data_IF_446679415061
#
_entry.id   IF_446679415061
#
_cell.length_a   1.000
_cell.length_b   1.000
_cell.length_c   1.000
_cell.angle_alpha   90.00
_cell.angle_beta   90.00
_cell.angle_gamma   90.00
#
_symmetry.space_group_name_H-M   'P 1'
#
loop_
_entity.id
_entity.type
_entity.pdbx_description
1 polymer ?
#
# COMPACT_ATOMS: atom_id res chain seq x y z
N UNK A 1 5.18 -10.80 -7.54
CA UNK A 1 4.25 -10.23 -8.45
C UNK A 1 3.04 -10.86 -6.95
N UNK A 2 3.19 -11.92 -6.20
CA UNK A 2 1.91 -12.64 -5.92
C UNK A 2 1.64 -11.59 -4.63
N UNK A 3 2.30 -10.78 -4.05
CA UNK A 3 2.09 -9.50 -2.77
C UNK A 3 1.33 -8.41 -3.57
N UNK A 4 1.70 -7.59 -4.61
CA UNK A 4 0.87 -7.47 -5.28
C UNK A 4 -0.38 -7.12 -5.79
N UNK A 5 -0.36 -8.31 -6.46
CA UNK A 5 -2.35 -8.61 -6.96
C UNK A 5 -2.56 -8.74 -6.11
N UNK A 6 -2.26 -9.63 -4.86
CA UNK A 6 -3.00 -9.97 -3.32
C UNK A 6 -3.91 -8.91 -2.73
N UNK A 7 -2.92 -7.42 -2.98
CA UNK A 7 -3.22 -5.93 -2.11
C UNK A 7 -4.09 -5.21 -3.09
N UNK A 8 -4.02 -5.41 -4.15
CA UNK A 8 -5.75 -4.88 -5.12
C UNK A 8 -6.52 -5.54 -5.10
N UNK A 9 -6.77 -6.98 -4.91
CA UNK A 9 -7.98 -7.33 -4.47
C UNK A 9 -8.34 -7.09 -3.41
N UNK A 10 -7.24 -6.81 -2.51
CA UNK A 10 -7.45 -6.50 -1.11
C UNK A 10 -8.19 -5.22 -0.76
N UNK A 11 -7.84 -4.54 -1.75
CA UNK A 11 -8.21 -2.98 -1.58
C UNK A 11 -9.49 -2.81 -2.29
N UNK A 12 -9.44 -3.44 -3.60
CA UNK A 12 -11.08 -3.71 -4.28
C UNK A 12 -11.92 -4.58 -3.24
N UNK A 13 -11.72 -5.28 -2.60
CA UNK A 13 -12.38 -5.82 -1.51
C UNK A 13 -13.33 -4.66 -0.56
N UNK A 14 -12.40 -3.94 0.43
CA UNK A 14 -12.51 -2.69 0.76
C UNK A 14 -13.55 -1.92 0.50
N UNK A 15 -12.81 -1.54 -0.58
CA UNK A 15 -13.59 -0.36 -1.38
C UNK A 15 -15.55 -0.65 -1.70
N UNK A 16 -15.28 -1.81 -1.73
CA UNK A 16 -16.62 -2.48 -2.23
C UNK A 16 -17.32 -2.68 -1.14
N UNK A 17 -16.88 -2.97 0.01
CA UNK A 17 -17.77 -2.89 1.47
C UNK A 17 -18.12 -1.79 1.85
N UNK A 18 -16.73 -0.79 1.73
CA UNK A 18 -16.93 0.59 2.83
C UNK A 18 -17.67 1.86 2.00
N UNK A 19 -17.62 1.64 0.77
CA UNK A 19 -18.06 2.81 -0.37
C UNK A 19 -17.78 4.31 0.31
N UNK A 20 -17.11 4.60 0.92
CA UNK A 20 -16.87 5.73 1.13
C UNK A 20 -16.25 6.90 -0.02
N UNK A 21 -17.18 8.07 0.03
CA UNK A 21 -17.11 9.19 -0.81
C UNK A 21 -16.02 9.64 -1.04
N UNK A 22 -15.14 10.56 -1.95
CA UNK A 22 -14.24 10.68 -2.02
C UNK A 22 -14.12 12.32 -1.26
N UNK A 23 -13.19 12.83 -0.87
CA UNK A 23 -13.13 14.83 -0.82
C UNK A 23 -13.79 15.16 -2.08
N UNK A 24 -13.36 15.03 -2.93
CA UNK A 24 -13.25 15.83 -4.27
C UNK A 24 -13.45 14.72 -5.77
N UNK A 25 -14.93 14.91 -6.25
CA UNK A 25 -15.14 13.62 -7.16
C UNK A 25 -14.06 13.64 -8.43
N UNK A 26 -13.59 13.35 -8.78
CA UNK A 26 -12.48 12.49 -9.64
C UNK A 26 -13.20 12.96 -11.43
N UNK A 27 -12.77 13.81 -11.61
CA UNK A 27 -13.26 13.98 -13.22
C UNK A 27 -14.34 12.72 -13.71
N UNK A 28 -14.87 12.67 -14.24
CA UNK A 28 -16.11 11.52 -14.61
C UNK A 28 -15.35 10.55 -16.28
N UNK A 29 -13.64 10.76 -16.41
CA UNK A 29 -13.12 10.57 -18.08
C UNK A 29 -12.77 9.21 -18.25
N UNK A 30 -12.29 8.58 -16.99
CA UNK A 30 -12.53 6.83 -16.63
C UNK A 30 -14.01 6.37 -16.46
N UNK A 31 -13.76 5.24 -17.83
CA UNK A 31 -15.16 4.57 -18.46
C UNK A 31 -14.77 2.79 -17.73
N UNK A 32 -15.90 2.27 -17.36
CA UNK A 32 -15.45 1.02 -16.94
C UNK A 32 -15.00 0.79 -15.30
N UNK A 33 -14.27 -0.97 -15.37
CA UNK A 33 -13.76 -1.49 -14.29
C UNK A 33 -12.94 -0.14 -13.29
N UNK A 34 -12.02 0.56 -14.29
CA UNK A 34 -11.48 1.76 -13.16
C UNK A 34 -12.21 2.84 -12.76
N UNK A 35 -13.51 2.92 -13.24
CA UNK A 35 -14.01 4.45 -12.61
C UNK A 35 -14.80 3.57 -11.54
N UNK A 36 -15.05 1.94 -11.29
CA UNK A 36 -15.43 1.67 -10.12
C UNK A 36 -14.17 1.73 -9.03
N UNK A 37 -13.34 1.03 -9.23
CA UNK A 37 -11.91 1.39 -8.56
C UNK A 37 -11.61 2.80 -7.88
N UNK A 38 -11.89 3.84 -8.64
CA UNK A 38 -11.51 4.77 -8.44
C UNK A 38 -12.90 5.46 -7.85
N UNK A 39 -13.87 5.13 -7.82
CA UNK A 39 -14.96 6.15 -7.18
C UNK A 39 -14.57 6.13 -5.63
N UNK A 40 -14.79 5.24 -4.70
CA UNK A 40 -14.61 4.97 -3.60
C UNK A 40 -13.28 5.42 -2.72
N UNK A 41 -13.22 6.24 -1.69
CA UNK A 41 -11.79 6.37 -0.76
C UNK A 41 -11.24 5.76 -0.41
N UNK A 42 -11.84 5.24 0.72
CA UNK A 42 -11.20 3.86 1.72
C UNK A 42 -11.49 2.80 0.75
N UNK A 43 -10.05 1.65 1.12
CA UNK A 43 -8.75 2.33 1.81
C UNK A 43 -8.10 3.09 0.71
N UNK A 44 -6.89 4.24 0.75
CA UNK A 44 -6.09 4.40 -0.12
C UNK A 44 -5.21 3.10 -0.55
N UNK A 45 -5.41 2.99 -1.95
CA UNK A 45 -4.67 1.93 -2.93
C UNK A 45 -3.14 2.28 -2.72
N UNK A 46 -3.04 3.65 -3.33
CA UNK A 46 -1.42 3.85 -3.12
C UNK A 46 -0.75 3.77 -2.17
N UNK A 47 -1.44 4.15 -0.89
CA UNK A 47 -1.01 4.00 0.47
C UNK A 47 -0.53 2.20 0.88
N UNK A 48 -1.24 1.52 0.77
CA UNK A 48 -1.58 0.19 1.00
C UNK A 48 -0.38 -0.56 -0.06
N UNK A 49 -0.35 0.15 -1.63
CA UNK A 49 0.58 -0.58 -2.51
C UNK A 49 2.32 0.13 -2.02
N UNK A 50 2.51 1.15 -1.36
CA UNK A 50 3.86 1.47 -0.90
C UNK A 50 4.20 1.22 0.60
N UNK A 51 3.02 0.64 1.64
CA UNK A 51 3.54 0.37 2.72
C UNK A 51 3.74 -1.50 2.52
N UNK A 52 3.44 -2.11 1.42
CA UNK A 52 3.38 -3.52 1.32
C UNK A 52 4.60 -3.83 0.38
N UNK A 53 4.64 -2.97 -0.68
CA UNK A 53 5.83 -2.98 -1.71
C UNK A 53 7.40 -2.50 -0.71
N UNK A 54 7.05 -1.36 -0.70
CA UNK A 54 8.69 -1.19 0.03
C UNK A 54 8.92 -1.35 1.24
N UNK A 55 7.59 -2.02 2.01
CA UNK A 55 7.90 -2.49 3.46
C UNK A 55 8.57 -3.73 2.82
N UNK A 56 8.26 -4.91 2.11
CA UNK A 56 8.49 -5.68 1.76
C UNK A 56 9.88 -5.91 1.45
N UNK A 57 10.16 -4.37 0.59
CA UNK A 57 11.66 -4.39 -0.20
C UNK A 57 12.71 -4.09 1.39
N UNK A 58 12.33 -3.88 1.61
CA UNK A 58 12.74 -2.54 3.23
C UNK A 58 13.52 -4.07 3.89
N UNK A 59 12.53 -5.04 4.51
CA UNK A 59 12.62 -6.64 4.59
C UNK A 59 13.59 -7.14 3.70
N UNK A 60 13.85 -7.31 2.76
CA UNK A 60 14.38 -7.81 2.11
C UNK A 60 15.67 -7.01 2.28
N UNK A 61 15.99 -5.96 1.49
CA UNK A 61 16.99 -5.39 2.17
C UNK A 61 17.53 -5.54 3.40
N UNK A 62 16.83 -5.55 4.62
CA UNK A 62 17.25 -6.05 6.03
C UNK A 62 17.98 -7.12 5.82
N UNK A 63 17.74 -8.50 5.40
CA UNK A 63 17.98 -9.74 5.06
C UNK A 63 19.46 -9.92 4.32
N UNK A 64 19.63 -9.51 3.15
CA UNK A 64 20.52 -9.78 1.95
C UNK A 64 21.33 -8.54 1.70
N UNK A 65 21.28 -7.40 2.14
CA UNK A 65 22.66 -6.11 1.95
C UNK A 65 22.80 -6.32 3.52
N UNK A 66 24.26 -5.41 3.64
CA UNK A 66 25.17 -5.31 4.47
C UNK A 66 25.81 -4.02 4.76
N UNK A 67 26.01 -3.29 5.75
CA UNK A 67 26.68 -2.04 5.94
C UNK A 67 26.03 -1.11 5.18
N UNK A 68 26.58 -0.03 4.95
CA UNK A 68 25.98 1.59 4.48
C UNK A 68 24.55 1.38 3.53
N UNK A 69 24.97 0.37 2.66
CA UNK A 69 23.78 -0.02 1.57
C UNK A 69 22.44 -0.50 1.88
N UNK A 70 22.81 -1.49 3.31
CA UNK A 70 21.31 -1.56 3.69
C UNK A 70 21.12 -0.69 4.08
N UNK A 71 21.03 0.12 4.87
CA UNK A 71 20.81 1.89 5.54
C UNK A 71 20.08 2.35 5.03
N UNK A 72 20.71 2.65 3.70
CA UNK A 72 20.38 3.74 2.60
C UNK A 72 18.74 3.38 1.85
N UNK A 73 18.94 1.80 1.78
CA UNK A 73 17.87 1.20 1.10
C UNK A 73 16.65 1.66 1.98
N UNK A 74 16.73 1.08 3.39
CA UNK A 74 15.50 0.94 4.08
C UNK A 74 15.40 2.39 4.31
N UNK A 75 16.23 3.24 4.71
CA UNK A 75 15.95 4.85 4.79
C UNK A 75 15.41 5.27 3.55
N UNK A 76 15.69 4.92 2.29
CA UNK A 76 14.60 5.41 0.92
C UNK A 76 13.37 5.02 0.65
N UNK A 77 13.01 3.30 1.41
CA UNK A 77 11.72 2.97 1.45
C UNK A 77 10.84 3.32 2.40
N UNK A 78 11.57 3.71 3.58
CA UNK A 78 10.73 4.02 5.14
C UNK A 78 10.32 5.69 4.51
N UNK A 79 11.29 6.60 3.43
CA UNK A 79 10.85 7.65 3.01
C UNK A 79 9.73 7.82 2.40
N UNK A 80 9.69 6.82 1.33
CA UNK A 80 8.16 6.44 0.32
C UNK A 80 7.01 6.16 1.16
N UNK A 81 7.27 5.34 2.19
CA UNK A 81 5.98 4.94 2.73
C UNK A 81 5.27 6.21 3.71
N UNK A 82 6.08 7.03 4.45
CA UNK A 82 5.91 8.18 5.00
C UNK A 82 5.80 9.08 3.87
N UNK A 83 5.66 9.42 3.22
CA UNK A 83 5.72 10.78 2.19
C UNK A 83 4.51 10.54 1.15
N UNK A 84 4.19 9.32 0.79
CA UNK A 84 2.62 8.94 0.07
C UNK A 84 1.90 9.53 0.91
N UNK A 85 1.22 9.01 2.33
CA UNK A 85 0.41 9.37 2.97
C UNK A 85 0.22 11.22 2.74
N UNK A 86 0.50 11.95 3.23
CA UNK A 86 0.22 13.19 3.28
C UNK A 86 0.26 13.71 1.64
N UNK A 87 0.80 13.02 0.79
CA UNK A 87 0.81 13.34 -1.18
C UNK A 87 -0.90 13.23 -1.70
N UNK A 88 -1.24 12.31 -1.20
CA UNK A 88 -3.09 11.96 -1.32
C UNK A 88 -4.10 12.34 -1.03
N UNK A 89 -3.68 13.23 0.65
CA UNK A 89 -4.32 14.12 0.93
C UNK A 89 -4.04 15.34 1.06
N UNK A 90 -3.10 15.67 0.16
CA UNK A 90 -2.83 17.49 -0.24
C UNK A 90 -3.41 17.41 -1.29
N UNK A 91 -3.42 16.23 -2.15
CA UNK A 91 -3.88 15.92 -3.69
C UNK A 91 -5.80 16.56 -3.53
N UNK A 92 -5.71 16.24 -2.47
CA UNK A 92 -7.66 15.80 -2.40
C UNK A 92 -7.89 14.55 -2.88
N UNK A 93 -7.35 13.40 -2.88
CA UNK A 93 -7.60 12.81 -3.73
C UNK A 93 -8.30 11.11 -2.58
N UNK A 94 -7.85 11.86 -1.01
CA UNK A 94 -7.91 10.90 0.27
C UNK A 94 -8.60 12.00 1.30
N UNK A 95 -9.57 11.33 2.23
CA UNK A 95 -9.08 12.00 3.48
C UNK A 95 -8.31 11.67 4.11
N UNK A 96 -7.33 12.46 5.40
CA UNK A 96 -6.70 11.44 6.00
C UNK A 96 -6.96 10.35 7.09
N UNK A 97 -8.08 9.91 7.50
CA UNK A 97 -8.72 9.07 8.07
C UNK A 97 -8.30 7.88 7.34
N UNK A 98 -8.55 8.03 5.86
CA UNK A 98 -8.48 6.89 4.61
C UNK A 98 -6.88 6.38 4.51
N UNK A 99 -5.67 7.79 4.77
CA UNK A 99 -4.60 7.69 4.61
C UNK A 99 -4.15 6.34 6.34
N UNK A 100 -4.39 7.16 7.30
CA UNK A 100 -4.61 6.37 8.56
C UNK A 100 -4.73 4.73 8.89
N UNK A 101 -5.90 4.91 8.44
CA UNK A 101 -6.99 2.90 7.85
C UNK A 101 -6.06 2.54 7.11
N UNK A 102 -5.30 2.87 6.00
CA UNK A 102 -4.83 2.01 5.21
C UNK A 102 -3.13 1.66 5.44
N UNK A 103 -2.91 2.44 5.77
CA UNK A 103 -1.24 2.40 6.78
C UNK A 103 -1.03 1.17 7.83
N UNK A 104 -2.63 1.15 8.88
CA UNK A 104 -2.61 -0.32 9.68
C UNK A 104 -2.90 -1.09 8.94
N UNK A 105 -3.95 -1.24 7.98
CA UNK A 105 -3.61 -2.35 6.69
C UNK A 105 -2.83 -3.06 6.35
N UNK A 106 -1.95 -1.69 5.37
CA UNK A 106 -1.04 -2.26 4.99
C UNK A 106 -0.17 -2.84 5.59
N UNK A 107 0.70 -1.95 6.98
CA UNK A 107 1.19 -2.99 7.96
C UNK A 107 0.77 -4.38 8.21
N UNK A 108 -0.41 -4.62 8.65
CA UNK A 108 -1.06 -6.34 9.03
C UNK A 108 -0.78 -7.11 7.61
N UNK A 109 -1.14 -6.07 6.55
CA UNK A 109 -0.81 -7.42 5.43
C UNK A 109 0.74 -7.23 5.22
N UNK A 110 1.74 -6.34 5.22
CA UNK A 110 3.02 -6.47 4.87
C UNK A 110 2.93 -7.85 6.40
N UNK A 111 2.73 -7.78 7.28
CA UNK A 111 3.59 -8.70 7.92
C UNK A 111 3.30 -10.28 7.74
N UNK A 112 1.51 -10.56 7.21
CA UNK A 112 1.41 -11.59 6.95
C UNK A 112 2.16 -11.98 5.43
N UNK A 113 2.20 -11.33 4.59
CA UNK A 113 3.25 -11.35 3.65
C UNK A 113 4.95 -11.86 4.08
N UNK A 114 5.34 -11.07 4.77
CA UNK A 114 6.85 -11.41 5.80
C UNK A 114 6.20 -12.85 6.19
N UNK A 115 5.70 -13.42 7.29
CA UNK A 115 5.25 -14.78 7.69
C UNK A 115 5.05 -15.65 6.46
N UNK A 116 4.69 -15.40 5.23
CA UNK A 116 4.53 -16.58 4.35
C UNK A 116 5.41 -16.46 3.11
N UNK A 117 6.28 -15.56 3.37
CA UNK A 117 7.67 -15.21 2.26
C UNK A 117 8.66 -16.24 3.40
N UNK A 118 8.87 -16.04 4.86
CA UNK A 118 9.88 -17.13 5.80
C UNK A 118 9.46 -18.51 6.01
N UNK A 119 7.96 -18.84 5.77
CA UNK A 119 7.53 -19.98 5.56
C UNK A 119 7.83 -20.88 4.54
N UNK A 120 7.54 -20.44 3.30
CA UNK A 120 8.21 -21.00 2.34
C UNK A 120 9.57 -20.79 2.20
N UNK A 121 10.67 -19.72 2.42
CA UNK A 121 11.98 -20.38 2.17
C UNK A 121 12.15 -21.37 3.25
N UNK A 122 11.94 -21.60 4.62
CA UNK A 122 11.76 -22.85 5.60
C UNK A 122 11.67 -24.07 4.98
N UNK A 123 10.66 -24.10 3.95
CA UNK A 123 10.60 -25.48 2.97
C UNK A 123 11.65 -26.13 2.07
N UNK A 124 12.34 -25.29 1.68
CA UNK A 124 13.29 -25.52 0.61
C UNK A 124 15.08 -25.58 1.82
#
# INVERSE_FOLDING_TARGET
>A
MLATTSNVLLAFALKEIIRRARPFPIAENASGFIQSINQYSYPSGHVLFFVVFFGFFAYLAWRHFAGRARLIVIAICLALIVLIGPSRVFLGEHWASDVVGSYIIGAIWLFVMILAYQWAVRRK
#
